data_IF_216184837291
#
_entry.id   IF_216184837291
#
_cell.length_a   1.000
_cell.length_b   1.000
_cell.length_c   1.000
_cell.angle_alpha   90.00
_cell.angle_beta   90.00
_cell.angle_gamma   90.00
#
_symmetry.space_group_name_H-M   'P 1'
#
loop_
_entity.id
_entity.type
_entity.pdbx_description
1 polymer ?
#
# COMPACT_ATOMS: atom_id res chain seq x y z
N UNK A 1 -29.97 13.30 33.83
CA UNK A 1 -29.90 12.10 33.06
C UNK A 1 -29.93 12.23 31.62
N UNK A 2 -30.75 13.45 31.17
CA UNK A 2 -30.61 13.65 29.81
C UNK A 2 -29.32 13.34 28.88
N UNK A 3 -28.27 13.66 29.40
CA UNK A 3 -27.54 13.87 28.87
C UNK A 3 -26.57 12.47 28.60
N UNK A 4 -26.94 11.63 29.33
CA UNK A 4 -26.80 9.99 29.44
C UNK A 4 -27.46 9.22 27.94
N UNK A 5 -28.90 10.01 27.48
CA UNK A 5 -29.60 8.97 26.96
C UNK A 5 -29.15 9.28 25.54
N UNK A 6 -28.72 10.48 24.82
CA UNK A 6 -28.04 10.77 23.59
C UNK A 6 -27.24 10.50 23.67
N UNK A 7 -25.94 10.23 24.29
CA UNK A 7 -25.04 9.90 24.55
C UNK A 7 -24.81 8.48 24.14
N UNK A 8 -25.42 8.12 24.82
CA UNK A 8 -26.22 6.30 24.46
C UNK A 8 -26.62 6.09 22.73
N UNK A 9 -27.38 6.98 22.50
CA UNK A 9 -28.16 6.67 21.21
C UNK A 9 -27.02 6.92 20.09
N UNK A 10 -25.92 8.03 20.15
CA UNK A 10 -25.02 8.27 19.47
C UNK A 10 -24.32 7.02 19.23
N UNK A 11 -23.63 6.46 20.43
CA UNK A 11 -23.12 5.41 20.97
C UNK A 11 -23.56 3.72 20.10
N UNK A 12 -24.80 3.85 20.49
CA UNK A 12 -25.71 2.41 19.92
C UNK A 12 -25.84 2.99 18.09
N UNK A 13 -25.94 3.67 17.88
CA UNK A 13 -26.07 4.17 15.97
C UNK A 13 -24.88 3.74 15.41
N UNK A 14 -23.39 3.89 16.27
CA UNK A 14 -22.05 4.15 15.72
C UNK A 14 -21.56 2.88 15.73
N UNK A 15 -22.20 1.77 16.73
CA UNK A 15 -22.09 0.42 16.95
C UNK A 15 -22.85 -0.20 15.94
N UNK A 16 -24.09 -0.01 15.65
CA UNK A 16 -24.71 -0.62 14.52
C UNK A 16 -24.21 -0.38 13.36
N UNK A 17 -23.94 0.84 13.14
CA UNK A 17 -23.19 1.62 11.67
C UNK A 17 -21.90 0.40 11.16
N UNK A 18 -21.23 0.04 12.54
CA UNK A 18 -19.81 -0.40 12.08
C UNK A 18 -20.79 -1.84 11.66
N UNK A 19 -21.10 -2.51 12.89
CA UNK A 19 -21.92 -3.65 12.42
C UNK A 19 -22.07 -3.92 10.66
N UNK A 20 -23.10 -3.01 10.47
CA UNK A 20 -23.41 -2.97 9.22
C UNK A 20 -22.13 -2.74 8.03
N UNK A 21 -21.18 -2.21 8.40
CA UNK A 21 -19.98 -2.31 7.36
C UNK A 21 -19.36 -3.69 7.39
N UNK A 22 -19.08 -4.25 8.35
CA UNK A 22 -18.39 -4.98 8.44
C UNK A 22 -19.04 -6.44 7.68
N UNK A 23 -20.42 -6.29 8.08
CA UNK A 23 -21.57 -7.30 6.94
C UNK A 23 -21.43 -7.13 5.67
N UNK A 24 -21.39 -5.83 4.96
CA UNK A 24 -21.12 -5.32 3.53
C UNK A 24 -19.23 -5.45 3.45
N UNK A 25 -18.66 -6.07 4.18
CA UNK A 25 -17.08 -6.17 3.82
C UNK A 25 -17.05 -7.58 3.31
N UNK A 26 -17.89 -8.54 4.26
CA UNK A 26 -17.68 -9.89 4.12
C UNK A 26 -18.44 -10.06 2.94
N UNK A 27 -19.53 -9.60 2.88
CA UNK A 27 -20.50 -10.09 1.59
C UNK A 27 -19.35 -9.64 0.12
N UNK A 28 -18.73 -8.80 0.17
CA UNK A 28 -17.75 -8.02 -0.94
C UNK A 28 -16.75 -8.74 -0.62
N UNK A 29 -16.00 -9.45 -0.21
CA UNK A 29 -15.09 -10.35 -0.04
C UNK A 29 -15.23 -11.79 -0.84
N UNK A 30 -16.93 -11.85 -0.01
CA UNK A 30 -16.87 -13.55 -0.66
C UNK A 30 -17.53 -13.00 -2.06
N UNK A 31 -17.80 -11.66 -2.70
CA UNK A 31 -18.07 -11.44 -4.04
C UNK A 31 -17.18 -11.58 -5.10
N UNK A 32 -15.86 -10.61 -4.37
CA UNK A 32 -14.74 -10.67 -5.14
C UNK A 32 -14.05 -12.15 -5.66
N UNK A 33 -14.25 -12.94 -4.82
CA UNK A 33 -13.23 -14.44 -4.48
C UNK A 33 -14.52 -15.13 -5.48
N UNK A 34 -15.45 -15.46 -5.19
CA UNK A 34 -16.19 -16.35 -5.81
C UNK A 34 -16.64 -16.30 -7.05
N UNK A 35 -16.65 -14.94 -7.72
CA UNK A 35 -16.56 -14.71 -9.35
C UNK A 35 -15.33 -14.58 -10.53
N UNK A 36 -14.12 -14.78 -9.44
CA UNK A 36 -13.19 -14.66 -10.18
C UNK A 36 -13.03 -13.11 -11.21
N UNK A 37 -13.81 -11.85 -10.05
CA UNK A 37 -13.31 -10.28 -10.78
C UNK A 37 -12.02 -10.04 -10.20
N UNK A 38 -11.24 -10.71 -9.93
CA UNK A 38 -10.15 -10.13 -9.61
C UNK A 38 -9.08 -10.36 -10.40
N UNK A 39 -9.36 -11.51 -11.54
CA UNK A 39 -8.75 -11.76 -12.80
C UNK A 39 -8.72 -11.06 -13.89
N UNK A 40 -9.98 -9.86 -13.72
CA UNK A 40 -10.22 -9.11 -14.27
C UNK A 40 -9.57 -7.84 -14.20
N UNK A 41 -9.67 -6.50 -14.71
CA UNK A 41 -9.33 -5.38 -15.05
C UNK A 41 -10.06 -4.71 -13.80
N UNK A 42 -9.26 -4.06 -13.08
CA UNK A 42 -9.61 -3.78 -11.69
C UNK A 42 -11.02 -2.66 -11.92
N UNK A 43 -11.19 -1.48 -12.57
CA UNK A 43 -11.96 -1.11 -13.10
C UNK A 43 -13.18 -1.78 -13.24
N UNK A 44 -13.19 -3.06 -14.39
CA UNK A 44 -14.42 -3.67 -14.83
C UNK A 44 -14.93 -4.18 -13.66
N UNK A 45 -14.03 -4.73 -12.59
CA UNK A 45 -14.53 -5.50 -11.36
C UNK A 45 -15.09 -4.54 -10.13
N UNK A 46 -14.73 -2.79 -10.35
CA UNK A 46 -15.20 -2.55 -9.04
C UNK A 46 -16.47 -2.00 -9.72
N UNK A 47 -16.78 -2.19 -11.08
CA UNK A 47 -18.25 -1.70 -12.19
C UNK A 47 -18.77 -2.59 -11.51
N UNK A 48 -18.96 -4.31 -11.42
CA UNK A 48 -19.50 -4.77 -11.77
C UNK A 48 -20.11 -4.88 -10.34
N UNK A 49 -19.66 -4.75 -9.04
CA UNK A 49 -19.65 -4.87 -7.38
C UNK A 49 -20.23 -3.76 -7.21
N UNK A 50 -19.79 -2.64 -8.15
CA UNK A 50 -21.07 -1.87 -7.67
C UNK A 50 -22.07 -1.77 -7.85
N UNK A 51 -22.65 -2.41 -9.44
CA UNK A 51 -23.98 -2.22 -9.91
C UNK A 51 -24.24 -3.81 -8.55
N UNK A 52 -23.99 -4.95 -8.31
CA UNK A 52 -24.27 -5.54 -7.60
C UNK A 52 -24.59 -5.18 -6.13
N UNK A 53 -23.33 -4.60 -4.85
CA UNK A 53 -24.01 -3.96 -4.01
C UNK A 53 -24.84 -2.68 -4.09
N UNK A 54 -25.17 -1.88 -4.81
CA UNK A 54 -26.03 -0.91 -4.76
C UNK A 54 -27.59 -1.47 -4.83
N UNK A 55 -27.43 -2.46 -5.83
CA UNK A 55 -28.75 -3.84 -5.47
C UNK A 55 -29.30 -4.26 -4.39
N UNK A 56 -28.55 -3.97 -3.35
CA UNK A 56 -28.51 -4.77 -2.15
C UNK A 56 -28.67 -3.82 -1.22
N UNK A 57 -27.63 -2.88 -1.23
CA UNK A 57 -27.33 -1.71 -0.50
C UNK A 57 -26.97 -0.24 -1.28
N UNK A 58 -28.63 0.10 -1.13
CA UNK A 58 -28.45 1.76 -2.20
C UNK A 58 -27.34 2.69 -1.51
N UNK A 59 -27.20 2.69 -0.45
CA UNK A 59 -26.41 3.79 0.62
C UNK A 59 -25.31 3.45 0.10
N UNK A 60 -24.86 2.51 -0.20
CA UNK A 60 -23.04 1.91 -0.33
C UNK A 60 -23.01 2.22 -1.69
N UNK A 61 -21.62 3.02 -1.93
CA UNK A 61 -20.11 3.21 -2.84
C UNK A 61 -19.19 2.82 -2.73
N UNK A 62 -18.49 1.71 -3.47
CA UNK A 62 -17.19 1.29 -3.27
C UNK A 62 -16.17 1.89 -4.12
N UNK A 63 -14.91 1.84 -3.80
CA UNK A 63 -13.91 1.92 -5.20
C UNK A 63 -12.52 1.09 -4.36
N UNK A 64 -12.15 0.38 -5.53
CA UNK A 64 -10.59 -0.39 -5.35
C UNK A 64 -9.45 -0.04 -5.67
N UNK A 65 -8.39 0.13 -5.32
CA UNK A 65 -7.55 0.86 -5.25
C UNK A 65 -6.14 -0.79 -5.30
N UNK A 66 -5.42 -0.99 -6.44
CA UNK A 66 -4.57 -1.99 -6.17
C UNK A 66 -3.40 -1.39 -5.17
N UNK A 67 -3.37 -2.03 -4.38
CA UNK A 67 -2.14 -1.67 -3.27
C UNK A 67 -0.84 -2.50 -3.61
N UNK A 68 -0.58 -3.33 -5.06
CA UNK A 68 0.51 -3.69 -5.36
C UNK A 68 1.17 -2.71 -5.99
N UNK A 69 1.05 -1.55 -6.03
CA UNK A 69 1.45 -0.50 -6.67
C UNK A 69 2.61 0.47 -6.19
N UNK A 70 2.31 0.50 -4.60
CA UNK A 70 3.09 1.15 -3.88
C UNK A 70 4.19 0.68 -3.78
N UNK A 71 5.61 1.62 -3.26
CA UNK A 71 6.27 1.15 -2.27
C UNK A 71 6.05 0.75 -1.51
N UNK A 72 6.62 -0.55 -1.08
CA UNK A 72 5.99 -1.51 -0.37
C UNK A 72 7.33 -0.90 1.16
N UNK A 73 7.66 -0.52 2.39
CA UNK A 73 8.32 0.27 3.30
C UNK A 73 8.84 -1.33 3.59
N UNK A 74 8.26 -2.49 4.21
CA UNK A 74 8.57 -3.21 4.70
C UNK A 74 9.59 -4.67 3.79
N UNK A 75 9.93 -4.32 2.69
CA UNK A 75 10.86 -4.73 1.71
C UNK A 75 12.22 -4.29 1.91
N UNK A 76 12.70 -3.36 3.17
CA UNK A 76 13.76 -2.68 3.22
C UNK A 76 14.43 -3.61 3.94
N UNK A 77 13.89 -4.66 4.84
CA UNK A 77 14.05 -5.81 5.19
C UNK A 77 14.09 -7.06 4.48
N UNK A 78 14.76 -7.88 4.69
CA UNK A 78 14.29 -9.68 4.08
C UNK A 78 14.46 -10.37 5.41
N UNK A 79 13.74 -11.45 5.78
CA UNK A 79 14.10 -12.40 6.24
C UNK A 79 15.17 -13.45 6.25
N UNK A 80 15.51 -14.00 7.71
CA UNK A 80 17.06 -14.49 7.37
C UNK A 80 17.05 -15.44 8.89
N UNK A 81 16.69 -16.82 9.28
CA UNK A 81 16.74 -17.42 9.92
C UNK A 81 15.85 -16.66 11.44
N UNK A 82 14.92 -16.42 10.90
CA UNK A 82 13.69 -15.93 12.05
C UNK A 82 14.06 -14.69 12.20
N UNK A 83 14.75 -14.17 11.43
CA UNK A 83 14.79 -12.17 12.48
C UNK A 83 15.08 -11.60 10.90
N UNK A 84 14.43 -9.99 10.64
CA UNK A 84 14.71 -9.67 9.39
C UNK A 84 16.22 -8.88 10.33
N UNK A 85 16.92 -8.93 8.72
CA UNK A 85 17.89 -7.97 7.98
C UNK A 85 18.08 -7.06 7.11
N UNK A 86 19.08 -6.63 6.89
CA UNK A 86 18.97 -5.65 6.04
C UNK A 86 18.70 -5.49 4.63
N UNK A 87 18.29 -4.68 3.89
CA UNK A 87 18.34 -5.76 2.20
C UNK A 87 18.47 -4.02 1.40
N UNK A 88 19.94 -4.12 0.83
CA UNK A 88 20.73 -3.08 0.67
C UNK A 88 20.51 -3.02 -0.53
N UNK A 89 19.88 -3.89 -1.41
CA UNK A 89 19.21 -3.29 -2.92
C UNK A 89 17.86 -3.12 -2.80
N UNK A 90 17.00 -2.86 -2.15
CA UNK A 90 15.94 -2.41 -1.93
C UNK A 90 15.81 -1.07 -1.08
N UNK A 91 17.06 -0.81 -0.19
CA UNK A 91 17.66 0.38 0.29
C UNK A 91 18.01 1.32 -0.99
N UNK A 92 18.72 1.31 -2.06
CA UNK A 92 19.05 1.82 -3.70
C UNK A 92 17.34 2.16 -3.83
N UNK A 93 16.85 1.00 -4.36
CA UNK A 93 15.45 1.23 -4.73
C UNK A 93 15.10 2.40 -4.25
N UNK A 94 14.48 2.57 -2.98
CA UNK A 94 14.13 3.30 -2.75
C UNK A 94 14.89 4.71 -2.20
N UNK A 95 16.09 4.85 -1.85
CA UNK A 95 16.77 5.86 -2.52
C UNK A 95 16.47 6.59 -4.04
N UNK A 96 16.00 5.93 -4.64
CA UNK A 96 15.78 5.92 -6.18
C UNK A 96 14.31 7.20 -6.17
N UNK A 97 13.56 5.88 -5.82
CA UNK A 97 11.93 6.99 -5.35
C UNK A 97 12.20 8.33 -4.87
N UNK A 98 13.27 7.96 -3.80
CA UNK A 98 13.27 9.79 -3.42
C UNK A 98 13.90 11.00 -4.18
N UNK A 99 14.60 10.80 -5.02
CA UNK A 99 15.30 11.25 -5.69
C UNK A 99 13.96 11.77 -7.05
N UNK A 100 13.15 10.97 -7.37
CA UNK A 100 11.76 11.51 -8.16
C UNK A 100 11.34 12.71 -8.17
N UNK A 101 11.25 12.83 -6.62
CA UNK A 101 10.13 13.82 -6.32
C UNK A 101 10.80 15.17 -6.03
N UNK A 102 12.33 15.10 -5.78
CA UNK A 102 13.09 16.21 -4.84
C UNK A 102 13.34 16.24 -3.46
N UNK A 103 13.38 15.06 -2.99
CA UNK A 103 13.52 15.16 -1.63
C UNK A 103 15.00 15.31 -1.44
N UNK A 104 15.41 16.11 -0.20
CA UNK A 104 17.08 16.65 0.23
C UNK A 104 17.81 15.42 0.21
N UNK A 105 18.64 15.46 -0.72
CA UNK A 105 19.68 13.89 -0.77
C UNK A 105 20.22 14.03 0.47
N UNK A 106 20.64 15.05 0.94
CA UNK A 106 21.20 14.51 2.97
C UNK A 106 20.84 13.69 3.27
N UNK A 107 19.62 13.74 3.44
CA UNK A 107 18.89 13.02 4.44
C UNK A 107 18.38 11.40 3.76
N UNK A 108 18.66 11.36 2.62
CA UNK A 108 18.14 9.91 2.11
C UNK A 108 19.10 8.77 3.03
N UNK A 109 20.10 8.74 2.72
CA UNK A 109 20.58 7.73 3.60
C UNK A 109 20.44 7.38 5.42
N UNK A 110 20.15 8.81 5.65
CA UNK A 110 19.56 8.69 7.01
C UNK A 110 18.29 8.19 7.09
N UNK A 111 16.98 8.48 6.35
CA UNK A 111 16.28 7.89 6.42
C UNK A 111 16.17 6.47 6.30
N UNK A 112 16.59 5.88 4.79
CA UNK A 112 16.95 4.53 4.67
C UNK A 112 17.35 3.54 6.32
N UNK A 113 18.86 4.27 6.58
CA UNK A 113 19.08 3.82 7.44
C UNK A 113 18.37 3.96 9.01
N UNK A 114 17.45 4.54 9.56
CA UNK A 114 16.46 4.58 10.25
C UNK A 114 15.51 3.56 9.88
N UNK A 115 14.73 3.33 8.68
CA UNK A 115 13.77 3.05 8.50
C UNK A 115 14.72 1.38 8.75
N UNK A 116 15.64 0.72 8.51
CA UNK A 116 16.38 -0.37 8.46
C UNK A 116 16.48 -0.68 10.25
N UNK A 117 16.76 0.36 10.88
CA UNK A 117 16.56 -0.01 12.93
C UNK A 117 15.27 0.00 12.83
N UNK A 118 14.08 0.50 12.51
CA UNK A 118 13.10 0.28 13.17
C UNK A 118 12.56 -0.57 12.99
N UNK A 119 13.10 -1.75 11.87
CA UNK A 119 12.53 -2.93 11.14
C UNK A 119 12.94 -3.91 11.42
N UNK A 120 14.57 -3.84 11.71
CA UNK A 120 15.11 -5.26 12.01
C UNK A 120 15.24 -5.30 13.48
N UNK A 121 15.88 -6.80 13.86
CA UNK A 121 15.43 -7.63 15.08
C UNK A 121 16.45 -7.05 16.03
N UNK A 122 17.63 -6.44 15.25
CA UNK A 122 18.95 -6.37 16.62
C UNK A 122 18.55 -4.77 17.45
N UNK A 123 19.65 -4.26 18.17
CA UNK A 123 19.89 -3.31 18.56
C UNK A 123 21.11 -2.07 18.42
N UNK A 124 21.73 -2.70 16.90
CA UNK A 124 23.31 -1.56 16.44
C UNK A 124 22.51 -0.71 15.61
N UNK A 125 22.94 0.22 15.63
CA UNK A 125 22.25 1.46 15.06
C UNK A 125 22.70 1.28 13.85
N UNK A 126 22.76 1.30 12.54
CA UNK A 126 23.36 1.59 10.95
C UNK A 126 24.21 2.98 11.20
N UNK A 127 25.03 3.29 10.24
CA UNK A 127 25.80 3.98 10.20
C UNK A 127 25.28 5.61 11.01
N UNK A 128 23.86 5.69 10.23
CA UNK A 128 23.09 7.42 10.15
C UNK A 128 21.49 6.76 10.91
N UNK A 129 21.64 5.75 11.42
CA UNK A 129 20.48 5.27 12.01
C UNK A 129 20.13 5.80 13.02
N UNK A 130 19.34 5.28 13.58
CA UNK A 130 18.97 5.63 15.30
C UNK A 130 17.83 4.44 15.62
N UNK A 131 18.45 4.09 17.20
CA UNK A 131 17.62 3.04 17.83
C UNK A 131 17.20 3.46 19.30
N UNK A 132 16.84 2.52 20.15
CA UNK A 132 15.45 3.21 21.01
C UNK A 132 16.48 4.38 21.86
N UNK A 133 17.69 4.43 22.59
CA UNK A 133 18.20 5.01 23.24
C UNK A 133 18.38 6.89 22.14
N UNK A 134 18.71 6.92 20.99
CA UNK A 134 18.50 8.07 20.32
C UNK A 134 17.73 8.45 20.68
N UNK A 135 15.86 7.65 20.44
CA UNK A 135 14.72 8.47 20.66
C UNK A 135 14.37 9.06 21.77
N UNK A 136 15.31 7.93 23.08
CA UNK A 136 15.05 8.47 24.53
C UNK A 136 15.91 9.85 24.82
N UNK A 137 16.94 9.78 23.99
CA UNK A 137 17.93 11.06 24.27
C UNK A 137 17.76 12.59 23.44
N UNK A 138 16.86 12.21 22.87
CA UNK A 138 16.13 13.26 21.96
C UNK A 138 14.58 13.32 22.20
N UNK A 139 14.08 12.88 23.73
CA UNK A 139 12.83 13.29 24.51
C UNK A 139 11.67 12.77 23.56
N UNK A 140 12.00 12.11 22.43
CA UNK A 140 11.27 11.56 21.50
C UNK A 140 10.59 9.89 22.63
N UNK A 141 9.52 9.94 22.36
CA UNK A 141 8.43 8.91 23.40
C UNK A 141 8.11 7.55 22.29
N UNK A 142 8.77 7.98 20.79
CA UNK A 142 8.42 6.74 20.02
C UNK A 142 9.62 5.76 19.88
N UNK A 143 9.56 4.52 20.78
CA UNK A 143 10.39 3.64 20.24
C UNK A 143 10.59 2.51 18.95
N UNK A 144 11.84 2.09 18.22
CA UNK A 144 11.76 1.26 17.54
C UNK A 144 10.36 0.25 17.97
N UNK A 145 10.21 -0.27 16.82
CA UNK A 145 9.01 -1.18 16.93
C UNK A 145 9.62 -2.95 16.61
N UNK A 146 11.19 -2.68 16.21
CA UNK A 146 11.69 -4.33 16.01
C UNK A 146 11.12 -5.32 14.93
N UNK A 147 9.74 -4.65 14.22
CA UNK A 147 9.29 -5.40 13.59
C UNK A 147 8.51 -4.32 12.01
N UNK A 148 7.77 -5.40 11.54
CA UNK A 148 7.66 -4.53 9.96
C UNK A 148 6.31 -3.53 10.63
N UNK A 149 6.15 -2.87 9.64
CA UNK A 149 5.59 -1.93 10.31
C UNK A 149 3.76 -2.27 9.63
N UNK A 150 2.93 -2.11 10.65
CA UNK A 150 1.79 -2.18 10.00
C UNK A 150 0.69 -1.26 9.32
N UNK A 151 1.35 0.28 9.45
CA UNK A 151 0.92 0.87 8.34
C UNK A 151 2.03 2.17 8.37
N UNK A 152 1.80 2.60 6.83
CA UNK A 152 3.01 3.73 6.57
C UNK A 152 2.93 5.25 7.50
N UNK A 153 2.12 5.04 8.26
CA UNK A 153 2.20 6.23 9.01
C UNK A 153 3.54 6.16 10.07
N UNK A 154 4.12 5.11 10.18
CA UNK A 154 5.04 5.08 11.36
C UNK A 154 6.52 5.24 10.61
N UNK A 155 6.43 5.90 8.94
CA UNK A 155 7.84 6.74 8.89
C UNK A 155 7.58 8.01 9.77
N UNK A 156 6.43 8.52 10.06
CA UNK A 156 6.64 9.78 10.91
C UNK A 156 7.25 9.84 12.10
N UNK A 157 6.77 8.54 12.43
CA UNK A 157 8.09 8.55 13.83
C UNK A 157 9.53 8.54 14.35
N UNK A 158 10.25 8.28 12.94
CA UNK A 158 11.50 8.80 12.31
C UNK A 158 11.69 9.81 12.33
N UNK A 159 10.94 10.92 12.65
CA UNK A 159 10.77 12.35 12.70
C UNK A 159 12.47 12.75 11.82
N UNK A 160 12.62 12.73 10.50
CA UNK A 160 13.81 13.19 9.87
C UNK A 160 13.03 13.93 8.68
N UNK A 161 11.83 13.50 8.18
CA UNK A 161 11.53 14.19 7.05
C UNK A 161 10.35 14.98 7.42
N UNK A 162 10.49 15.96 7.37
CA UNK A 162 9.91 17.25 7.31
C UNK A 162 8.44 17.67 6.63
N UNK A 163 7.39 18.09 6.95
CA UNK A 163 5.87 18.13 6.04
C UNK A 163 5.77 17.70 4.80
N UNK A 164 6.93 19.13 3.93
CA UNK A 164 6.38 19.24 2.84
C UNK A 164 7.56 17.81 2.16
N UNK A 165 8.57 17.20 2.61
CA UNK A 165 9.11 16.33 1.98
C UNK A 165 8.12 14.75 2.35
N UNK A 166 7.46 14.86 3.70
CA UNK A 166 6.62 13.85 3.34
C UNK A 166 5.52 13.55 2.68
N UNK A 167 5.17 14.64 2.34
CA UNK A 167 3.89 15.08 1.36
C UNK A 167 4.43 14.63 -0.27
N UNK A 168 5.55 14.56 -0.53
CA UNK A 168 5.66 14.53 -1.80
C UNK A 168 6.20 13.04 -1.97
N UNK A 169 6.28 11.89 -1.15
CA UNK A 169 6.42 10.99 -1.82
C UNK A 169 5.02 9.78 -0.85
N UNK A 170 4.40 10.39 0.27
CA UNK A 170 3.59 9.60 1.24
C UNK A 170 2.69 9.07 0.51
N UNK A 171 2.21 9.50 -0.49
CA UNK A 171 1.21 8.55 -1.35
C UNK A 171 1.67 7.24 -2.32
N UNK A 172 2.73 7.36 -2.17
CA UNK A 172 3.69 6.44 -3.03
C UNK A 172 4.25 5.48 -2.30
N UNK A 173 4.05 5.14 -0.66
CA UNK A 173 4.14 4.24 0.02
C UNK A 173 3.55 3.61 0.44
N UNK A 174 3.68 2.24 1.14
CA UNK A 174 2.61 1.71 1.63
C UNK A 174 3.51 0.58 3.01
N UNK A 175 2.81 0.12 3.75
CA UNK A 175 3.03 -0.97 4.67
C UNK A 175 2.24 -2.53 4.28
N UNK A 176 2.98 -3.37 3.59
CA UNK A 176 2.65 -4.78 3.36
C UNK A 176 2.62 -5.70 4.48
N UNK A 177 2.15 -6.27 4.43
CA UNK A 177 2.63 -7.78 5.46
C UNK A 177 3.92 -8.98 4.52
N UNK A 178 4.77 -8.19 3.93
CA UNK A 178 5.64 -9.21 3.21
C UNK A 178 6.99 -8.25 3.30
N UNK A 179 8.12 -8.92 2.92
CA UNK A 179 8.97 -8.02 2.39
C UNK A 179 9.34 -8.24 1.17
N UNK A 180 8.59 -9.01 -0.31
CA UNK A 180 8.96 -8.99 -1.11
C UNK A 180 8.59 -7.53 -1.84
N UNK A 181 9.17 -7.16 -3.08
CA UNK A 181 8.76 -6.35 -3.97
C UNK A 181 7.97 -7.03 -4.56
N UNK A 182 6.63 -6.37 -4.92
CA UNK A 182 5.66 -6.92 -6.01
C UNK A 182 4.64 -5.58 -6.94
N UNK A 183 4.87 -5.27 -7.95
CA UNK A 183 4.63 -4.62 -8.73
C UNK A 183 3.07 -4.87 -9.70
N UNK A 184 2.39 -4.39 -9.53
CA UNK A 184 1.14 -5.26 -10.75
C UNK A 184 1.48 -3.97 -11.96
N UNK A 185 1.97 -4.64 -13.07
CA UNK A 185 1.92 -3.70 -13.97
C UNK A 185 0.52 -3.77 -14.82
N UNK A 186 -0.52 -4.45 -14.56
CA UNK A 186 -1.46 -4.10 -14.98
C UNK A 186 -2.53 -2.90 -14.45
N UNK A 187 -1.86 -2.92 -13.38
CA UNK A 187 -2.19 -1.03 -12.46
C UNK A 187 -1.26 -0.03 -13.25
N UNK A 188 -0.06 -0.23 -13.83
CA UNK A 188 0.28 0.82 -13.75
C UNK A 188 0.09 2.19 -14.98
N UNK A 189 -0.24 3.28 -14.25
CA UNK A 189 -0.66 5.10 -14.78
C UNK A 189 -0.11 5.85 -14.31
N UNK A 190 -0.07 6.86 -14.27
CA UNK A 190 0.07 8.34 -14.37
C UNK A 190 0.70 8.54 -12.37
N UNK A 191 -0.28 8.16 -11.76
CA UNK A 191 -0.21 8.72 -10.39
C UNK A 191 1.19 7.33 -9.53
N UNK A 192 1.32 6.66 -10.14
CA UNK A 192 2.15 5.60 -9.49
C UNK A 192 3.48 4.90 -10.78
N UNK A 193 3.68 5.93 -11.39
CA UNK A 193 5.07 5.62 -12.70
C UNK A 193 6.05 5.93 -11.70
N UNK A 194 6.13 6.68 -10.80
CA UNK A 194 7.63 7.18 -9.65
C UNK A 194 7.77 5.78 -8.92
N UNK A 195 7.27 5.23 -8.53
CA UNK A 195 6.72 4.07 -8.11
C UNK A 195 7.72 2.90 -8.78
N UNK A 196 7.13 2.89 -9.85
CA UNK A 196 7.69 1.89 -11.38
C UNK A 196 8.89 2.13 -11.55
N UNK A 197 9.48 3.70 -12.04
CA UNK A 197 10.66 3.95 -12.52
C UNK A 197 11.89 3.36 -11.27
N UNK A 198 11.42 3.61 -9.92
CA UNK A 198 12.19 3.54 -8.58
C UNK A 198 12.58 2.00 -8.84
N UNK A 199 11.22 1.45 -9.07
CA UNK A 199 11.97 -0.08 -8.93
C UNK A 199 12.99 -0.60 -10.59
N UNK A 200 12.56 -0.20 -11.44
CA UNK A 200 13.19 -0.48 -12.84
C UNK A 200 13.93 1.29 -13.60
N UNK A 201 15.18 1.40 -12.42
CA UNK A 201 16.15 2.40 -12.76
C UNK A 201 16.57 2.56 -14.48
N UNK A 202 16.19 1.61 -15.07
CA UNK A 202 17.17 1.24 -16.41
C UNK A 202 15.93 1.43 -17.72
N UNK A 203 14.82 1.98 -17.04
CA UNK A 203 13.93 2.37 -17.87
C UNK A 203 13.20 3.52 -17.87
N UNK A 204 13.24 4.06 -18.65
CA UNK A 204 12.78 5.56 -18.79
C UNK A 204 10.54 6.04 -19.46
N UNK A 205 10.81 7.19 -19.35
CA UNK A 205 9.57 7.59 -19.38
C UNK A 205 8.89 6.85 -20.83
N UNK A 206 9.72 7.00 -21.91
CA UNK A 206 9.09 6.28 -23.30
C UNK A 206 8.79 4.75 -23.01
N UNK A 207 9.57 4.07 -22.38
CA UNK A 207 9.30 2.45 -22.14
C UNK A 207 8.19 2.49 -20.86
N UNK A 208 7.38 3.40 -20.04
CA UNK A 208 6.53 3.19 -19.36
C UNK A 208 5.15 3.77 -20.56
N UNK A 209 5.35 4.57 -20.75
CA UNK A 209 4.06 4.97 -22.04
C UNK A 209 3.97 3.92 -23.41
N UNK A 210 5.15 3.33 -23.74
CA UNK A 210 4.87 1.69 -24.43
C UNK A 210 3.99 1.05 -23.57
N UNK A 211 4.60 0.29 -22.07
CA UNK A 211 3.88 -0.22 -21.56
C UNK A 211 2.07 -0.19 -20.97
N UNK A 212 2.03 1.36 -21.28
CA UNK A 212 0.41 1.97 -20.70
C UNK A 212 -0.28 1.58 -22.09
N UNK A 213 0.29 2.19 -23.11
CA UNK A 213 -0.23 2.35 -24.54
C UNK A 213 -0.57 0.71 -24.97
N UNK A 214 0.07 0.07 -25.01
CA UNK A 214 0.18 -1.33 -25.17
C UNK A 214 -0.37 -2.43 -24.66
N UNK A 215 -0.69 -1.60 -23.49
CA UNK A 215 -1.41 -2.55 -22.46
C UNK A 215 -3.01 -3.28 -23.63
N UNK A 216 -3.31 -4.86 -23.04
CA UNK A 216 -4.15 -5.56 -24.09
C UNK A 216 -5.40 -5.29 -22.60
N UNK A 217 -6.83 -5.18 -23.59
CA UNK A 217 -8.22 -4.93 -22.68
C UNK A 217 -8.13 -5.80 -20.95
N UNK A 218 -7.68 -6.86 -21.64
CA UNK A 218 -8.03 -7.79 -19.99
C UNK A 218 -6.11 -7.95 -19.58
N UNK A 219 -5.38 -6.86 -19.99
CA UNK A 219 -4.04 -6.49 -19.24
C UNK A 219 -3.17 -8.13 -19.58
N UNK A 220 -1.98 -7.52 -19.18
CA UNK A 220 -0.57 -8.68 -19.62
C UNK A 220 -0.56 -9.90 -18.79
N UNK A 221 -0.67 -11.49 -19.16
CA UNK A 221 -0.81 -12.19 -18.72
C UNK A 221 0.11 -12.60 -18.53
N UNK A 222 1.38 -12.36 -18.94
CA UNK A 222 2.85 -13.06 -18.75
C UNK A 222 3.95 -12.36 -18.89
N UNK A 223 5.48 -12.54 -18.61
CA UNK A 223 6.66 -11.54 -18.59
C UNK A 223 6.58 -11.44 -20.56
N UNK A 224 6.76 -12.62 -20.98
CA UNK A 224 6.68 -12.97 -22.37
C UNK A 224 5.86 -11.76 -23.17
N UNK A 225 4.46 -12.18 -22.89
CA UNK A 225 3.79 -11.14 -23.43
C UNK A 225 3.56 -10.00 -23.56
N UNK A 226 3.93 -8.92 -21.86
CA UNK A 226 4.49 -8.22 -22.11
C UNK A 226 6.16 -7.36 -22.74
N UNK A 227 6.98 -8.10 -22.34
CA UNK A 227 8.11 -7.49 -23.78
C UNK A 227 7.77 -8.00 -24.98
N UNK A 228 6.78 -8.92 -25.59
CA UNK A 228 6.96 -9.06 -26.78
C UNK A 228 5.64 -7.99 -27.87
N UNK A 229 5.04 -7.82 -26.81
CA UNK A 229 3.73 -6.19 -26.82
C UNK A 229 4.69 -4.92 -26.63
N UNK A 230 5.21 -4.72 -26.10
CA UNK A 230 5.89 -3.45 -25.57
C UNK A 230 7.15 -3.78 -26.44
N UNK A 231 7.97 -4.23 -26.80
CA UNK A 231 9.29 -4.00 -27.31
C UNK A 231 10.12 -3.54 -26.79
N UNK A 232 10.56 -3.71 -25.07
CA UNK A 232 11.30 -3.41 -24.13
C UNK A 232 12.34 -4.30 -23.91
N UNK A 233 13.46 -3.87 -23.64
CA UNK A 233 14.82 -5.11 -23.41
C UNK A 233 14.34 -5.66 -22.40
N UNK A 234 14.19 -7.36 -21.65
CA UNK A 234 14.13 -7.82 -21.01
C UNK A 234 15.05 -7.54 -19.71
N UNK A 235 16.03 -7.17 -20.37
CA UNK A 235 17.54 -6.85 -19.58
C UNK A 235 17.25 -6.13 -18.55
N UNK A 236 16.58 -4.77 -18.32
CA UNK A 236 15.72 -3.92 -17.77
C UNK A 236 14.99 -4.09 -17.04
N UNK A 237 14.47 -5.54 -16.82
CA UNK A 237 13.05 -5.81 -16.01
C UNK A 237 13.62 -6.51 -15.43
N UNK A 238 13.90 -6.25 -13.71
CA UNK A 238 13.64 -7.35 -13.01
C UNK A 238 12.34 -8.21 -13.13
N UNK A 239 12.13 -9.39 -13.30
CA UNK A 239 10.88 -9.98 -13.63
C UNK A 239 9.99 -10.46 -12.31
N UNK A 240 11.25 -10.31 -11.38
CA UNK A 240 10.29 -11.41 -10.00
C UNK A 240 10.10 -10.19 -9.03
N UNK A 241 9.43 -9.09 -9.41
CA UNK A 241 9.08 -7.77 -9.28
C UNK A 241 7.65 -7.39 -9.64
N UNK A 242 7.61 -7.98 -10.67
CA UNK A 242 6.48 -7.75 -11.86
C UNK A 242 5.18 -9.11 -11.42
N UNK A 243 4.41 -8.46 -11.48
CA UNK A 243 3.09 -9.10 -11.21
C UNK A 243 2.12 -8.78 -12.04
N UNK A 244 0.99 -9.51 -11.99
CA UNK A 244 -0.05 -9.05 -13.65
C UNK A 244 -1.57 -9.56 -12.68
N UNK A 245 -1.43 -9.75 -11.57
CA UNK A 245 -2.89 -9.79 -10.42
C UNK A 245 -2.16 -9.02 -9.78
N UNK A 246 -3.08 -7.81 -8.75
CA UNK A 246 -3.01 -7.56 -7.80
C UNK A 246 -2.86 -8.40 -6.36
N UNK A 247 -1.96 -8.56 -5.51
CA UNK A 247 -1.49 -9.08 -4.55
C UNK A 247 -2.22 -8.73 -3.35
N UNK A 248 -2.48 -7.19 -3.41
CA UNK A 248 -3.27 -6.49 -2.15
C UNK A 248 -4.16 -5.55 -2.68
N UNK A 249 -5.33 -5.21 -2.26
CA UNK A 249 -6.42 -4.76 -2.56
C UNK A 249 -6.97 -4.02 -1.49
N UNK A 250 -7.42 -2.35 -1.78
CA UNK A 250 -7.92 -1.72 -0.61
C UNK A 250 -8.77 -1.77 -1.32
N UNK A 251 -9.78 -1.74 -0.52
CA UNK A 251 -11.16 -1.58 -0.68
C UNK A 251 -11.70 0.26 0.14
N UNK A 252 -12.33 1.09 -0.42
CA UNK A 252 -13.01 2.53 -0.18
C UNK A 252 -14.11 1.98 0.18
N UNK A 253 -14.75 2.39 1.53
CA UNK A 253 -16.41 2.29 1.78
C UNK A 253 -16.92 3.79 2.08
N UNK A 254 -17.78 3.86 0.78
CA UNK A 254 -18.67 5.77 1.04
C UNK A 254 -20.00 5.07 1.74
N UNK A 255 -19.95 4.93 2.49
CA UNK A 255 -21.41 4.37 3.37
C UNK A 255 -22.64 6.22 3.67
N UNK A 256 -23.41 6.56 2.88
CA UNK A 256 -24.72 7.58 3.02
C UNK A 256 -26.00 7.15 4.09
N UNK A 257 -25.66 7.70 5.46
CA UNK A 257 -26.56 7.13 6.54
C UNK A 257 -27.42 8.47 6.99
N UNK A 258 -29.05 8.25 6.05
CA UNK A 258 -29.02 9.96 6.71
C UNK A 258 -28.45 11.60 6.70
N UNK A 259 -27.73 11.60 5.56
CA UNK A 259 -26.93 12.52 5.09
C UNK A 259 -25.71 12.79 5.94
N UNK A 260 -25.63 11.90 6.59
CA UNK A 260 -23.87 11.58 6.92
C UNK A 260 -23.18 10.68 6.41
N UNK A 261 -21.78 11.02 5.94
CA UNK A 261 -21.19 10.18 4.99
C UNK A 261 -19.87 9.58 6.01
N UNK A 262 -20.08 8.26 6.10
CA UNK A 262 -18.73 7.83 6.42
C UNK A 262 -18.11 7.43 5.66
N UNK A 263 -16.93 7.45 5.79
CA UNK A 263 -14.82 7.04 5.18
C UNK A 263 -15.11 5.25 5.97
N UNK A 264 -14.93 4.31 5.03
CA UNK A 264 -13.99 3.20 5.63
C UNK A 264 -13.11 2.61 4.59
N UNK A 265 -12.49 1.63 5.04
CA UNK A 265 -11.71 1.51 4.05
C UNK A 265 -10.72 -0.43 4.76
N UNK A 266 -10.81 -1.03 4.16
CA UNK A 266 -9.97 -2.22 4.45
C UNK A 266 -8.85 -2.76 3.39
N UNK A 267 -8.19 -3.34 3.86
CA UNK A 267 -6.62 -3.49 3.47
C UNK A 267 -6.84 -5.17 3.09
N UNK A 268 -6.82 -5.88 2.08
CA UNK A 268 -7.47 -7.37 1.87
C UNK A 268 -6.09 -7.72 1.04
N UNK A 269 -5.48 -8.94 1.38
CA UNK A 269 -4.49 -9.55 1.44
C UNK A 269 -5.51 -10.77 0.19
N UNK A 270 -4.57 -10.85 -0.86
CA UNK A 270 -4.94 -11.80 -1.69
C UNK A 270 -4.23 -13.24 -1.83
N UNK A 271 -3.27 -13.04 -1.55
CA UNK A 271 -2.25 -14.14 -1.00
C UNK A 271 -2.86 -14.85 0.21
N UNK A 272 -2.50 -16.36 -0.18
CA UNK A 272 -3.10 -17.67 1.22
C UNK A 272 -4.03 -17.25 1.66
N UNK A 273 -5.56 -17.05 1.04
CA UNK A 273 -6.77 -17.58 1.54
C UNK A 273 -7.61 -16.15 2.16
N UNK A 274 -6.87 -14.98 1.52
CA UNK A 274 -8.03 -13.92 1.46
C UNK A 274 -8.15 -13.43 2.56
N UNK A 275 -7.46 -12.78 3.27
CA UNK A 275 -7.71 -12.36 4.71
C UNK A 275 -7.26 -10.62 5.01
N UNK A 276 -8.31 -10.11 5.50
CA UNK A 276 -8.22 -8.05 6.47
C UNK A 276 -7.05 -8.41 6.89
N UNK A 277 -5.90 -7.44 6.23
CA UNK A 277 -4.53 -6.86 6.99
C UNK A 277 -5.25 -6.24 8.04
N UNK A 278 -6.09 -4.97 7.66
CA UNK A 278 -6.32 -3.98 8.63
C UNK A 278 -7.45 -3.35 8.28
N UNK A 279 -8.16 -2.80 9.24
CA UNK A 279 -9.49 -1.65 8.43
C UNK A 279 -9.34 -0.37 9.23
N UNK A 280 -9.36 0.65 8.34
CA UNK A 280 -9.44 2.16 8.87
C UNK A 280 -10.81 2.91 9.03
N UNK A 281 -11.50 3.59 9.58
CA UNK A 281 -12.10 4.33 9.92
C UNK A 281 -12.25 6.23 9.75
N UNK A 282 -12.50 6.64 8.66
CA UNK A 282 -12.16 8.16 9.00
C UNK A 282 -13.62 8.66 8.75
N UNK A 283 -13.58 9.95 9.58
CA UNK A 283 -14.65 11.24 9.31
C UNK A 283 -14.65 12.08 8.76
#
# INVERSE_FOLDING_TARGET
PVISSAASDVYKRQVENRIEIINYESFLIDTLVDNSLLNRNLLLAENELNLNVKAKFPNLSISLEDYSTCFNLNTLVKPFQNINIKNEEHGELFINLLTLPEVDKNIHKELVDRIYDSLDDDSLPETFGAEDLFYIANDNLSLNPDQLYFHKSQIKNLSILDPESLNKIYSDLCALPTSDIQFNVNSLNENNMKVFLSLFPDLNINDLEKIILNKPLNGYITHKNLIDLTGIDSSKLNKSFIIFKPSFIKINYLLNLEGQIFNFSSLLSLKRGNFVVYRSLSR
#
